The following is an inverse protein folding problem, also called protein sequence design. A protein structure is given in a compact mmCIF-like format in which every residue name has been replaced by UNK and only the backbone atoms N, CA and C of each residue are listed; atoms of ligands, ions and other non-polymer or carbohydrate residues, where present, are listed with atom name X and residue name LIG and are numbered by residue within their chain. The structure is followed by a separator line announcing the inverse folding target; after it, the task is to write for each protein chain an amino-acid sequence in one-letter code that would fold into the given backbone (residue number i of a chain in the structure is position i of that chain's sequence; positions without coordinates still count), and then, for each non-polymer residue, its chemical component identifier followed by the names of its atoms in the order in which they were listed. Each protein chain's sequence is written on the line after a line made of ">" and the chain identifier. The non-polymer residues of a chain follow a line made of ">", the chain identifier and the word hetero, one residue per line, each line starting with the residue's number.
data_IF_970033012875
#
_entry.id   IF_970033012875
#
_cell.length_a   1.000
_cell.length_b   1.000
_cell.length_c   1.000
_cell.angle_alpha   90.00
_cell.angle_beta   90.00
_cell.angle_gamma   90.00
#
_symmetry.space_group_name_H-M   'P 1'
#
loop_
_entity.id
_entity.type
_entity.pdbx_description
1 polymer ?
#
# COMPACT_ATOMS: atom_id res chain seq x y z
N UNK A 1 0.03 10.02 -2.77
CA UNK A 1 1.85 9.14 -2.37
C UNK A 1 2.52 9.14 -2.68
N UNK A 2 3.74 10.13 -1.90
CA UNK A 2 4.97 10.43 -2.62
C UNK A 2 6.23 9.45 -2.32
N UNK A 3 6.92 9.19 -3.48
CA UNK A 3 7.51 7.76 -3.09
C UNK A 3 9.08 8.75 -2.49
N UNK A 4 9.57 7.99 -1.81
CA UNK A 4 11.03 7.91 -1.52
C UNK A 4 12.09 8.68 -2.33
N UNK A 5 12.05 7.55 -3.02
CA UNK A 5 13.52 7.51 -4.12
C UNK A 5 12.97 8.67 -5.38
N UNK A 6 13.47 9.79 -5.48
CA UNK A 6 13.63 10.82 -6.64
C UNK A 6 13.63 9.75 -8.12
N UNK A 7 13.97 8.39 -8.06
CA UNK A 7 14.49 7.93 -9.62
C UNK A 7 12.97 7.27 -9.65
N UNK A 8 12.11 6.77 -8.88
CA UNK A 8 10.48 6.34 -8.59
C UNK A 8 9.95 6.88 -9.19
N UNK A 9 9.62 6.85 -10.47
CA UNK A 9 8.73 7.71 -11.26
C UNK A 9 7.62 7.11 -11.80
N UNK A 10 7.93 5.93 -12.18
CA UNK A 10 6.75 4.80 -13.04
C UNK A 10 6.41 4.13 -11.80
N UNK A 11 5.03 3.30 -11.57
CA UNK A 11 4.69 2.70 -10.67
C UNK A 11 3.45 2.11 -11.05
N UNK A 12 3.39 0.76 -10.15
CA UNK A 12 1.87 0.06 -10.64
C UNK A 12 1.23 0.38 -9.38
N UNK A 13 -0.26 0.01 -9.61
CA UNK A 13 -1.07 -0.06 -8.66
C UNK A 13 -0.96 -1.51 -7.52
N UNK A 14 -1.05 -2.13 -6.58
CA UNK A 14 -1.31 -3.21 -6.37
C UNK A 14 -2.39 -3.76 -6.28
N UNK A 15 -2.73 -4.59 -6.49
CA UNK A 15 -4.26 -5.36 -6.93
C UNK A 15 -5.18 -5.09 -6.07
N UNK A 16 -6.28 -4.42 -6.60
CA UNK A 16 -7.26 -4.45 -5.83
C UNK A 16 -7.83 -5.10 -4.69
N UNK A 17 -8.03 -6.45 -4.98
CA UNK A 17 -8.17 -8.01 -3.88
C UNK A 17 -7.01 -7.71 -3.02
N UNK A 18 -5.57 -7.44 -3.24
CA UNK A 18 -4.74 -7.56 -2.13
C UNK A 18 -5.32 -6.39 -1.37
N UNK A 19 -5.29 -5.42 -1.60
CA UNK A 19 -5.98 -3.96 -1.16
C UNK A 19 -6.86 -4.29 -0.15
N UNK A 20 -8.07 -4.92 -0.42
CA UNK A 20 -9.48 -5.49 0.50
C UNK A 20 -9.19 -6.52 1.40
N UNK A 21 -8.10 -7.44 1.07
CA UNK A 21 -7.39 -8.38 2.25
C UNK A 21 -6.89 -7.61 3.22
N UNK A 22 -5.99 -6.79 2.60
CA UNK A 22 -5.16 -5.77 4.05
C UNK A 22 -6.65 -5.25 4.76
N UNK A 23 -7.17 -4.94 3.98
CA UNK A 23 -8.30 -3.38 4.83
C UNK A 23 -9.04 -4.91 5.89
N UNK A 24 -9.31 -5.71 5.36
CA UNK A 24 -10.18 -6.86 5.87
C UNK A 24 -8.88 -7.02 7.78
N UNK A 25 -7.90 -7.86 7.37
CA UNK A 25 -6.47 -8.16 8.13
C UNK A 25 -6.38 -6.82 9.44
N UNK A 26 -6.47 -5.85 8.90
CA UNK A 26 -6.29 -4.47 9.67
C UNK A 26 -8.04 -4.06 10.65
N UNK A 27 -9.01 -4.34 9.94
CA UNK A 27 -9.75 -4.03 10.39
C UNK A 27 -10.28 -5.01 11.60
N UNK A 28 -10.18 -6.49 10.99
CA UNK A 28 -10.42 -7.63 12.08
C UNK A 28 -9.39 -7.40 13.58
N UNK A 29 -8.08 -6.78 13.25
CA UNK A 29 -7.26 -7.05 14.40
C UNK A 29 -7.09 -6.11 15.12
N UNK A 30 -7.68 -4.89 14.35
CA UNK A 30 -7.88 -3.30 15.70
C UNK A 30 -9.56 -3.30 15.45
N UNK A 31 -10.48 -4.30 15.25
CA UNK A 31 -12.24 -3.82 15.77
C UNK A 31 -12.46 -3.06 16.49
N UNK A 32 -11.98 -2.98 17.70
CA UNK A 32 -12.26 -1.96 19.02
C UNK A 32 -11.95 -0.53 18.61
N UNK A 33 -10.69 -0.09 18.55
CA UNK A 33 -10.55 1.18 17.78
C UNK A 33 -11.02 1.86 16.58
N UNK A 34 -10.96 1.04 15.53
CA UNK A 34 -11.67 1.16 14.31
C UNK A 34 -13.29 1.01 14.15
N UNK A 35 -13.96 1.08 15.30
CA UNK A 35 -15.32 0.61 15.24
C UNK A 35 -16.18 1.95 14.92
N UNK A 36 -16.53 1.71 13.83
CA UNK A 36 -17.34 2.73 12.90
C UNK A 36 -16.36 3.76 12.07
N UNK A 37 -15.29 3.08 11.57
CA UNK A 37 -14.27 4.53 11.12
C UNK A 37 -14.19 3.46 9.78
N UNK A 38 -13.57 4.87 8.96
CA UNK A 38 -13.35 4.14 7.09
C UNK A 38 -11.89 3.87 7.45
N UNK A 39 -11.21 2.10 7.26
CA UNK A 39 -10.12 2.04 6.98
C UNK A 39 -9.50 2.12 5.27
N UNK A 40 -8.46 2.60 5.20
CA UNK A 40 -8.13 2.75 3.49
C UNK A 40 -6.69 2.35 3.20
N UNK A 41 -6.35 1.34 2.39
CA UNK A 41 -5.35 0.89 1.95
C UNK A 41 -4.65 1.25 0.74
N UNK A 42 -3.73 1.60 0.62
CA UNK A 42 -3.34 2.16 -0.79
C UNK A 42 -1.95 1.64 -1.04
N UNK A 43 -1.05 1.19 -1.82
CA UNK A 43 -0.09 0.86 -2.60
C UNK A 43 0.24 0.92 -3.81
N UNK A 44 1.36 1.03 -4.38
CA UNK A 44 1.93 1.37 -5.22
C UNK A 44 3.71 0.56 -5.65
N UNK A 45 3.85 0.11 -6.30
CA UNK A 45 4.95 -0.63 -6.72
C UNK A 45 5.94 -0.06 -7.90
N UNK A 46 7.41 0.55 -7.21
CA UNK A 46 8.16 1.35 -8.15
C UNK A 46 9.05 0.05 -8.52
N UNK A 47 9.97 0.27 -9.25
CA UNK A 47 11.27 -0.36 -10.04
C UNK A 47 12.39 -0.81 -8.79
N UNK A 48 12.19 0.08 -8.02
CA UNK A 48 13.49 0.79 -6.54
C UNK A 48 13.02 0.42 -5.36
N UNK A 49 11.63 0.52 -4.99
CA UNK A 49 10.73 0.13 -3.68
C UNK A 49 9.60 -0.07 -4.25
N UNK A 50 9.05 -0.39 -3.21
CA UNK A 50 7.29 -0.80 -2.96
C UNK A 50 7.03 0.44 -1.53
N UNK A 51 5.77 1.04 -2.09
CA UNK A 51 5.16 1.73 -1.05
C UNK A 51 4.07 0.92 -0.61
N UNK A 52 3.48 0.79 0.82
CA UNK A 52 2.35 0.81 1.38
C UNK A 52 1.99 1.81 2.09
N UNK A 53 0.50 2.03 2.15
CA UNK A 53 -0.13 2.94 3.21
C UNK A 53 -1.19 1.95 4.01
N UNK A 54 -1.38 2.34 4.69
CA UNK A 54 -2.92 1.96 5.61
C UNK A 54 -3.17 3.61 6.43
N UNK A 55 -4.54 3.87 6.51
CA UNK A 55 -5.02 4.67 7.03
C UNK A 55 -6.32 4.41 8.17
N UNK A 56 -6.85 5.23 8.31
CA UNK A 56 -8.20 5.71 8.89
C UNK A 56 -8.61 6.52 8.47
N UNK A 57 -10.31 6.92 8.88
CA UNK A 57 -10.83 7.99 9.20
C UNK A 57 -11.74 8.07 10.01
N UNK A 58 -11.68 8.96 10.57
CA UNK A 58 -12.79 8.85 11.84
C UNK A 58 -14.06 9.61 11.18
N UNK A 59 -15.46 9.19 11.16
CA UNK A 59 -16.19 9.63 11.16
C UNK A 59 -16.03 11.38 11.42
N UNK A 60 -16.41 12.38 11.32
CA UNK A 60 -16.59 13.68 10.53
C UNK A 60 -15.61 14.50 11.16
N UNK A 61 -14.17 14.11 11.03
CA UNK A 61 -13.09 14.34 10.94
C UNK A 61 -12.56 14.25 9.15
N UNK A 62 -12.04 15.37 8.63
CA UNK A 62 -10.89 15.46 7.51
C UNK A 62 -9.99 15.18 7.53
N UNK A 63 -9.23 14.87 8.41
CA UNK A 63 -7.90 14.56 8.41
C UNK A 63 -7.73 12.91 8.54
N UNK A 64 -7.29 12.24 7.93
CA UNK A 64 -7.19 11.18 7.77
C UNK A 64 -5.18 10.32 8.23
N UNK A 65 -5.76 9.87 9.18
CA UNK A 65 -4.12 9.17 10.32
C UNK A 65 -3.79 7.91 9.12
N UNK A 66 -2.56 8.04 8.48
CA UNK A 66 -1.96 7.54 7.16
C UNK A 66 -0.84 6.77 8.13
N UNK A 67 -0.45 5.82 7.91
CA UNK A 67 0.66 5.05 8.50
C UNK A 67 1.16 4.49 7.06
N UNK A 68 2.53 4.63 6.57
CA UNK A 68 3.30 4.75 5.66
C UNK A 68 4.48 3.85 5.33
N UNK A 69 4.68 2.94 4.80
CA UNK A 69 6.12 2.08 4.61
C UNK A 69 6.73 1.98 3.18
N UNK A 70 7.91 2.61 3.00
CA UNK A 70 8.65 2.65 2.00
C UNK A 70 9.89 1.33 2.09
N UNK A 71 10.10 -0.05 1.06
CA UNK A 71 11.24 -0.63 1.30
C UNK A 71 11.52 -0.52 0.14
N UNK A 72 13.31 -0.89 -0.35
CA UNK A 72 13.53 -0.90 -1.34
C UNK A 72 13.58 -2.29 -1.80
N UNK A 73 13.52 -2.16 -3.12
CA UNK A 73 12.77 -3.79 -3.76
C UNK A 73 13.85 -3.73 -4.89
N UNK A 74 14.04 -4.79 -5.22
CA UNK A 74 14.75 -5.63 -6.33
C UNK A 74 14.01 -7.00 -6.91
N UNK A 75 13.24 -6.62 -8.17
CA UNK A 75 12.20 -7.28 -8.50
C UNK A 75 13.11 -8.83 -9.03
N UNK A 76 14.13 -8.89 -9.15
CA UNK A 76 15.18 -9.95 -9.63
C UNK A 76 15.35 -10.64 -8.55
N UNK A 77 15.69 -10.25 -7.20
CA UNK A 77 15.71 -11.31 -5.93
C UNK A 77 15.15 -11.25 -4.66
N UNK A 78 13.94 -10.39 -5.07
CA UNK A 78 12.93 -10.15 -3.81
C UNK A 78 11.23 -10.62 -4.58
N UNK A 79 10.87 -11.25 -3.50
CA UNK A 79 9.14 -11.57 -3.57
C UNK A 79 8.46 -10.27 -3.29
N UNK A 80 7.71 -9.41 -4.30
CA UNK A 80 6.92 -8.56 -3.58
C UNK A 80 6.27 -9.12 -2.31
N UNK A 81 5.18 -9.98 -2.52
CA UNK A 81 4.04 -10.24 -1.67
C UNK A 81 5.19 -10.60 -0.20
N UNK A 82 5.82 -10.79 0.15
CA UNK A 82 6.95 -11.40 1.70
C UNK A 82 7.19 -9.70 1.67
N UNK A 83 7.81 -9.04 1.19
CA UNK A 83 8.02 -7.69 0.98
C UNK A 83 6.59 -6.69 1.76
N UNK A 84 5.24 -6.88 0.84
CA UNK A 84 4.10 -5.94 1.53
C UNK A 84 3.41 -7.30 2.70
N UNK A 85 4.01 -7.83 3.06
CA UNK A 85 4.07 -8.69 4.49
C UNK A 85 4.44 -8.05 5.60
N UNK A 86 6.04 -7.66 5.20
CA UNK A 86 7.21 -7.11 6.18
C UNK A 86 6.26 -5.53 6.22
N UNK A 87 6.60 -5.11 5.52
CA UNK A 87 5.54 -3.79 5.32
C UNK A 87 4.15 -3.74 6.53
N UNK A 88 3.42 -4.62 6.46
CA UNK A 88 2.19 -4.45 6.85
C UNK A 88 2.20 -5.24 8.25
N UNK A 89 3.34 -5.87 8.78
CA UNK A 89 3.53 -5.55 9.90
C UNK A 89 4.01 -4.47 10.47
N UNK A 90 5.11 -4.03 10.02
CA UNK A 90 5.25 -2.87 10.65
C UNK A 90 4.66 -1.57 10.59
N UNK A 91 3.34 -1.72 9.93
CA UNK A 91 2.51 -0.56 9.38
C UNK A 91 1.59 -0.82 11.60
N UNK A 92 1.32 -2.08 11.12
CA UNK A 92 0.59 -3.33 11.95
C UNK A 92 0.87 -2.50 13.89
N UNK A 93 2.40 -2.47 13.43
CA UNK A 93 3.16 -2.25 15.23
C UNK A 93 3.00 -1.05 15.41
N UNK A 94 3.04 0.23 14.32
CA UNK A 94 2.53 1.80 14.43
C UNK A 94 1.32 2.10 14.83
N UNK A 95 0.34 1.33 13.90
CA UNK A 95 -1.30 1.33 14.41
C UNK A 95 -1.85 1.09 16.42
N UNK A 96 -0.80 -0.37 16.10
CA UNK A 96 -0.68 -0.63 17.76
C UNK A 96 -0.24 0.14 18.52
N UNK A 97 0.95 0.62 18.46
CA UNK A 97 1.30 1.61 19.42
C UNK A 97 0.41 3.48 19.50
N UNK A 98 0.00 3.45 18.37
CA UNK A 98 -1.05 4.26 17.83
C UNK A 98 -2.15 4.19 18.86
N UNK A 99 -3.10 3.12 19.02
CA UNK A 99 -4.15 2.59 19.87
C UNK A 99 -3.70 2.64 21.12
N UNK A 100 -2.85 1.96 21.63
CA UNK A 100 -2.15 1.73 22.82
C UNK A 100 -2.21 3.22 23.29
N UNK A 101 -2.15 4.62 22.99
CA UNK A 101 -2.03 6.05 22.97
C UNK A 101 -0.97 6.66 22.89
N UNK A 102 -0.19 6.31 22.08
CA UNK A 102 0.62 6.98 20.83
C UNK A 102 0.38 8.08 20.21
N UNK A 103 0.63 9.57 20.76
CA UNK A 103 0.32 10.51 19.88
C UNK A 103 0.75 10.74 18.39
N UNK A 104 -0.14 10.97 17.22
CA UNK A 104 0.62 10.66 15.89
C UNK A 104 2.15 11.02 15.56
N UNK A 105 1.87 12.81 16.75
CA UNK A 105 3.50 13.69 16.97
C UNK A 105 4.60 12.75 16.99
N UNK A 106 4.61 11.94 17.65
CA UNK A 106 5.95 10.73 18.21
C UNK A 106 6.06 10.00 17.08
N UNK A 107 5.61 9.47 16.19
CA UNK A 107 5.70 9.12 14.73
C UNK A 107 7.25 10.14 13.66
N UNK A 108 7.52 9.08 13.24
CA UNK A 108 8.25 10.35 12.49
C UNK A 108 7.56 10.94 10.89
N UNK A 109 7.39 12.28 10.88
CA UNK A 109 6.45 12.88 9.58
C UNK A 109 7.59 12.94 8.32
N UNK A 110 8.71 12.56 8.61
CA UNK A 110 9.71 12.52 7.20
C UNK A 110 10.18 10.43 7.32
N UNK A 111 10.73 10.28 6.28
CA UNK A 111 10.66 9.25 6.07
C UNK A 111 12.41 8.53 6.91
N UNK A 112 11.98 7.71 7.78
CA UNK A 112 12.83 6.97 9.13
C UNK A 112 13.19 6.00 8.43
N UNK A 113 14.40 5.56 9.01
CA UNK A 113 14.99 4.45 8.66
C UNK A 113 14.59 3.22 9.66
N UNK A 114 14.50 2.08 9.43
CA UNK A 114 14.23 1.16 10.53
C UNK A 114 14.83 -0.10 9.71
N UNK A 115 15.38 -0.85 10.90
CA UNK A 115 15.87 -2.52 10.64
C UNK A 115 14.78 -3.53 10.92
N UNK A 116 14.03 -4.24 10.13
CA UNK A 116 13.11 -5.05 10.52
C UNK A 116 13.78 -6.49 10.14
N UNK A 117 13.58 -7.73 10.07
CA UNK A 117 13.83 -8.79 9.42
C UNK A 117 15.44 -8.65 8.13
N UNK A 118 16.36 -8.11 8.77
CA UNK A 118 17.53 -7.87 8.09
C UNK A 118 17.14 -6.95 6.83
N UNK A 119 16.11 -6.07 6.81
CA UNK A 119 15.87 -5.14 5.69
C UNK A 119 15.94 -3.89 6.25
N UNK A 120 16.18 -3.08 5.62
CA UNK A 120 15.67 -1.54 5.65
C UNK A 120 14.53 -1.51 5.09
N UNK A 121 13.66 -0.78 6.60
CA UNK A 121 12.33 -0.50 6.36
C UNK A 121 12.42 1.41 6.47
N UNK A 122 11.77 1.87 5.51
CA UNK A 122 11.39 3.76 5.77
C UNK A 122 9.87 3.61 5.99
N UNK A 123 9.82 4.30 7.38
CA UNK A 123 8.87 4.58 7.73
C UNK A 123 8.21 6.25 7.60
N UNK A 124 7.03 6.57 7.90
CA UNK A 124 6.50 7.92 7.93
C UNK A 124 5.23 7.59 8.31
N UNK A 125 4.45 9.18 9.07
CA UNK A 125 3.35 9.50 8.95
C UNK A 125 2.67 10.51 8.34
N UNK A 126 1.32 10.40 7.83
CA UNK A 126 0.96 11.55 6.77
C UNK A 126 -0.59 11.69 7.33
N UNK A 127 -1.26 12.97 6.97
CA UNK A 127 -3.01 13.60 7.77
C UNK A 127 -3.31 13.58 6.17
N UNK A 128 -3.05 13.12 5.12
CA UNK A 128 -3.48 13.58 3.84
C UNK A 128 -4.73 12.59 3.82
N UNK A 129 -5.71 13.29 3.51
CA UNK A 129 -7.12 12.82 3.06
C UNK A 129 -7.18 12.03 1.81
N UNK A 130 -7.26 10.59 1.42
CA UNK A 130 -7.30 10.34 0.10
C UNK A 130 -8.75 10.73 -0.89
N UNK A 131 -9.63 10.93 -0.10
CA UNK A 131 -11.18 11.36 -0.87
C UNK A 131 -10.84 13.07 -1.15
N UNK A 132 -10.23 13.89 -0.40
CA UNK A 132 -10.20 15.50 -0.36
C UNK A 132 -9.18 15.96 -1.49
N UNK A 133 -7.86 14.71 -1.58
CA UNK A 133 -6.93 14.71 -3.02
C UNK A 133 -7.45 14.30 -4.09
N UNK A 134 -8.29 13.42 -4.08
CA UNK A 134 -9.12 12.72 -5.44
C UNK A 134 -10.04 14.27 -5.56
N UNK A 135 -11.27 14.64 -4.84
CA UNK A 135 -11.59 15.60 -5.57
C UNK A 135 -11.03 17.22 -5.95
N UNK A 136 -9.80 17.14 -4.76
CA UNK A 136 -8.66 18.46 -5.47
C UNK A 136 -8.17 17.80 -6.98
N UNK A 137 -7.46 17.02 -7.40
CA UNK A 137 -6.89 16.73 -7.93
C UNK A 137 -8.19 16.62 -9.61
N UNK A 138 -9.30 15.97 -9.15
CA UNK A 138 -10.53 16.15 -10.50
C UNK A 138 -11.04 17.47 -10.66
N UNK A 139 -10.71 18.52 -9.70
CA UNK A 139 -10.92 20.12 -9.87
C UNK A 139 -9.87 20.55 -10.40
N UNK A 140 -8.72 20.67 -10.47
CA UNK A 140 -7.47 20.85 -10.99
C UNK A 140 -7.05 20.01 -12.48
N UNK A 141 -7.81 18.91 -12.50
CA UNK A 141 -7.47 17.92 -14.16
C UNK A 141 -8.68 18.87 -14.82
N UNK A 142 -10.07 19.44 -14.37
CA UNK A 142 -10.83 19.95 -15.57
C UNK A 142 -10.54 21.61 -14.96
N UNK A 143 -9.69 21.66 -14.36
CA UNK A 143 -8.79 22.99 -15.15
C UNK A 143 -7.45 23.44 -15.81
N UNK A 144 -6.48 21.82 -15.91
CA UNK A 144 -5.00 21.82 -16.30
C UNK A 144 -5.36 20.49 -17.46
N UNK A 145 -5.91 20.29 -18.45
CA UNK A 145 -5.49 19.15 -19.28
C UNK A 145 -4.22 19.47 -19.92
N UNK A 146 -3.28 18.39 -18.63
CA UNK A 146 -1.89 18.35 -18.76
C UNK A 146 -1.23 17.77 -17.60
N UNK A 147 -0.50 16.83 -17.52
CA UNK A 147 0.12 16.20 -16.44
C UNK A 147 -0.09 15.30 -14.89
N UNK A 148 -0.26 14.21 -14.98
CA UNK A 148 -0.03 13.36 -14.49
C UNK A 148 -0.20 11.92 -15.11
N UNK A 149 1.26 11.11 -15.81
CA UNK A 149 0.50 10.00 -16.81
C UNK A 149 0.92 9.08 -15.47
N UNK A 150 -0.46 8.18 -15.35
CA UNK A 150 -0.74 6.77 -15.05
C UNK A 150 -0.29 6.00 -16.51
N UNK A 151 0.46 5.02 -16.36
CA UNK A 151 1.34 4.76 -17.25
C UNK A 151 0.20 3.92 -18.24
N UNK A 152 0.16 4.30 -19.85
CA UNK A 152 -1.10 4.30 -20.59
C UNK A 152 -0.85 2.23 -20.89
N UNK A 153 0.02 1.59 -20.44
CA UNK A 153 0.27 0.29 -20.82
C UNK A 153 -0.59 -0.69 -19.22
N UNK A 154 -1.41 -0.28 -18.77
CA UNK A 154 -2.21 -0.35 -17.62
C UNK A 154 -1.99 -2.12 -17.44
N UNK A 155 -2.83 -2.46 -18.37
CA UNK A 155 -3.32 -3.73 -18.73
C UNK A 155 -2.65 -4.62 -18.79
N UNK A 156 -1.04 -4.51 -19.17
CA UNK A 156 -0.19 -5.15 -19.35
C UNK A 156 0.86 -5.01 -18.42
N UNK A 157 0.63 -4.01 -17.54
CA UNK A 157 1.69 -4.13 -15.93
C UNK A 157 0.73 -4.36 -14.89
N UNK A 158 -0.19 -4.52 -15.04
CA UNK A 158 -1.26 -5.38 -13.94
C UNK A 158 -0.63 -7.02 -14.02
N UNK A 159 -0.97 -7.25 -15.09
CA UNK A 159 -1.04 -8.90 -15.20
C UNK A 159 0.40 -9.21 -15.03
N UNK A 160 1.86 -8.43 -15.01
CA UNK A 160 2.91 -8.63 -14.94
C UNK A 160 2.97 -8.66 -13.01
N UNK A 161 2.35 -7.79 -12.94
CA UNK A 161 1.91 -7.44 -10.72
C UNK A 161 1.16 -8.49 -10.52
N UNK A 162 0.44 -9.65 -10.89
CA UNK A 162 -0.28 -10.31 -10.73
C UNK A 162 0.68 -11.40 -10.61
N UNK A 163 1.43 -12.05 -11.96
CA UNK A 163 2.32 -12.64 -12.04
C UNK A 163 3.65 -12.12 -10.64
N UNK A 164 4.29 -11.39 -10.19
CA UNK A 164 5.17 -11.06 -9.53
C UNK A 164 4.66 -11.52 -8.33
N UNK A 165 3.47 -11.47 -8.01
CA UNK A 165 2.56 -11.75 -6.47
C UNK A 165 2.38 -12.70 -6.33
N UNK A 166 2.36 -13.91 -7.84
CA UNK A 166 1.88 -14.98 -7.58
C UNK A 166 0.57 -15.08 -7.43
N UNK A 167 -0.26 -14.18 -7.47
CA UNK A 167 -1.62 -14.93 -7.48
C UNK A 167 -2.78 -14.71 -8.81
N UNK A 168 -2.00 -15.02 -10.09
CA UNK A 168 -2.64 -15.47 -11.18
C UNK A 168 -2.95 -17.31 -10.98
N UNK A 169 -4.24 -16.99 -10.64
CA UNK A 169 -5.18 -18.69 -10.54
C UNK A 169 -4.97 -19.45 -11.94
N UNK A 170 -3.92 -20.05 -12.10
CA UNK A 170 -3.59 -21.14 -13.50
C UNK A 170 -3.50 -22.47 -12.68
N UNK A 171 -3.99 -22.57 -11.74
CA UNK A 171 -4.19 -24.09 -11.21
C UNK A 171 -5.65 -24.83 -11.62
N UNK A 172 -5.63 -24.39 -12.79
CA UNK A 172 -6.09 -25.40 -14.00
C UNK A 172 -5.13 -26.86 -14.55
N UNK A 173 -4.54 -28.00 -14.09
CA UNK A 173 -4.29 -28.45 -14.50
C UNK A 173 -5.25 -29.76 -14.51
N UNK A 174 -6.33 -30.08 -14.95
CA UNK A 174 -6.59 -31.35 -15.16
C UNK A 174 -5.86 -32.13 -15.92
N UNK A 175 -5.69 -33.58 -15.73
CA UNK A 175 -5.32 -34.71 -16.34
C UNK A 175 -4.44 -35.96 -15.35
N UNK A 176 -4.91 -37.22 -15.96
CA UNK A 176 -5.84 -37.83 -16.71
C UNK A 176 -6.20 -39.04 -15.73
N UNK A 177 -7.06 -39.92 -16.00
CA UNK A 177 -7.67 -41.18 -15.84
C UNK A 177 -7.20 -41.43 -17.11
N UNK A 178 -5.84 -42.79 -17.05
CA UNK A 178 -5.79 -43.48 -18.29
C UNK A 178 -6.40 -45.44 -17.19
N UNK A 179 -7.50 -45.30 -18.06
CA UNK A 179 -7.32 -46.86 -17.73
C UNK A 179 -6.39 -47.67 -18.68
N UNK A 180 -5.84 -48.54 -18.50
CA UNK A 180 -5.38 -49.74 -18.95
C UNK A 180 -5.14 -50.42 -17.59
#
# INVERSE_FOLDING_TARGET
>A
MDPRLKSSKKWTRLPKELLEQIVGVVSETFKKPLAGQKVIAEGRIYQAELLLRVGHLEPGRLQQANFEVSIEFDPKKENALKLIHTGLDAIGSMLQQYFDGLDLQEFPWEWQSFELNKKTLHLRVSTVNTDLEAEADRLLAVASDEMLVEGEDQDVEEQAVYEMLGLNDDDEEGGGHTTH
#
